data_IF_425215668884
#
_entry.id   IF_425215668884
#
_cell.length_a   1.000
_cell.length_b   1.000
_cell.length_c   1.000
_cell.angle_alpha   90.00
_cell.angle_beta   90.00
_cell.angle_gamma   90.00
#
_symmetry.space_group_name_H-M   'P 1'
#
loop_
_entity.id
_entity.type
_entity.pdbx_description
1 polymer ?
#
# COMPACT_ATOMS: atom_id res chain seq x y z
N UNK A 1 3.84 -15.89 -19.04
CA UNK A 1 3.13 -14.47 -19.39
C UNK A 1 3.38 -13.69 -18.20
N UNK A 2 3.64 -13.63 -16.98
CA UNK A 2 3.93 -12.96 -15.74
C UNK A 2 4.84 -11.88 -16.09
N UNK A 3 6.10 -11.76 -17.26
CA UNK A 3 6.88 -10.58 -17.06
C UNK A 3 6.40 -9.89 -18.31
N UNK A 4 5.22 -10.55 -19.62
CA UNK A 4 4.81 -9.20 -20.21
C UNK A 4 3.23 -8.55 -18.94
N UNK A 5 2.76 -9.16 -18.14
CA UNK A 5 2.06 -8.60 -17.23
C UNK A 5 2.60 -7.62 -16.78
N UNK A 6 3.71 -8.08 -15.99
CA UNK A 6 4.62 -7.19 -14.92
C UNK A 6 4.99 -6.09 -15.93
N UNK A 7 5.59 -5.99 -16.94
CA UNK A 7 6.10 -5.31 -17.73
C UNK A 7 5.14 -4.41 -18.70
N UNK A 8 3.90 -4.60 -18.50
CA UNK A 8 2.46 -3.74 -18.85
C UNK A 8 2.56 -2.87 -17.59
N UNK A 9 2.16 -3.75 -16.34
CA UNK A 9 1.67 -3.30 -15.02
C UNK A 9 2.68 -2.33 -14.86
N UNK A 10 3.67 -2.31 -14.85
CA UNK A 10 5.22 -1.57 -14.47
C UNK A 10 4.63 -0.13 -15.02
N UNK A 11 4.71 -0.12 -16.60
CA UNK A 11 4.35 0.55 -17.49
C UNK A 11 3.54 1.75 -17.78
N UNK A 12 2.10 0.81 -17.19
CA UNK A 12 1.13 1.33 -16.58
C UNK A 12 1.45 2.29 -15.32
N UNK A 13 1.60 1.98 -14.28
CA UNK A 13 1.90 2.30 -13.24
C UNK A 13 2.87 3.46 -13.18
N UNK A 14 4.18 3.38 -14.27
CA UNK A 14 4.75 4.56 -14.68
C UNK A 14 4.28 5.67 -14.61
N UNK A 15 2.94 5.30 -15.88
CA UNK A 15 2.26 5.96 -16.62
C UNK A 15 1.50 7.08 -15.41
N UNK A 16 0.81 6.36 -14.94
CA UNK A 16 -0.54 6.66 -13.67
C UNK A 16 0.25 7.51 -12.96
N UNK A 17 1.24 7.58 -12.49
CA UNK A 17 2.08 8.45 -11.33
C UNK A 17 2.64 9.38 -11.63
N UNK A 18 2.60 9.54 -13.84
CA UNK A 18 3.49 10.57 -14.15
C UNK A 18 2.15 11.96 -14.80
N UNK A 19 3.44 13.29 -13.90
CA UNK A 19 2.22 14.65 -13.73
C UNK A 19 1.53 14.45 -15.19
N UNK A 20 2.33 13.88 -16.24
CA UNK A 20 1.80 13.87 -17.56
C UNK A 20 0.30 13.17 -17.86
N UNK A 21 0.49 12.04 -16.98
CA UNK A 21 -0.91 11.52 -17.03
C UNK A 21 -2.06 12.40 -16.85
N UNK A 22 -1.84 13.00 -15.77
CA UNK A 22 -2.82 13.84 -15.32
C UNK A 22 -3.26 14.87 -16.10
N UNK A 23 -2.11 15.70 -16.90
CA UNK A 23 -2.84 16.63 -17.38
C UNK A 23 -3.15 15.97 -18.72
N UNK A 24 -2.98 14.50 -19.49
CA UNK A 24 -3.59 14.13 -20.47
C UNK A 24 -4.96 14.01 -19.63
N UNK A 25 -5.67 13.57 -18.53
CA UNK A 25 -6.81 12.88 -18.40
C UNK A 25 -7.69 14.17 -18.12
N UNK A 26 -6.82 15.56 -17.94
CA UNK A 26 -7.45 16.85 -17.64
C UNK A 26 -7.88 17.22 -18.95
N UNK A 27 -7.23 17.35 -19.90
CA UNK A 27 -7.36 17.23 -21.53
C UNK A 27 -8.27 16.66 -21.61
N UNK A 28 -8.36 15.30 -21.50
CA UNK A 28 -9.77 14.62 -21.82
C UNK A 28 -10.81 15.37 -21.35
N UNK A 29 -10.81 15.41 -20.35
CA UNK A 29 -12.50 15.79 -19.14
C UNK A 29 -12.59 17.71 -19.85
N UNK A 30 -11.80 17.94 -20.11
CA UNK A 30 -12.02 19.41 -20.66
C UNK A 30 -12.24 19.34 -22.41
N UNK A 31 -11.70 18.06 -23.01
CA UNK A 31 -12.74 18.33 -23.93
C UNK A 31 -13.93 17.64 -24.40
N UNK A 32 -13.96 16.64 -23.56
CA UNK A 32 -15.68 16.10 -23.01
C UNK A 32 -16.35 17.26 -22.55
N UNK A 33 -16.37 18.24 -21.86
CA UNK A 33 -16.81 19.43 -21.68
C UNK A 33 -17.48 20.46 -22.69
N UNK A 34 -16.24 20.67 -23.58
CA UNK A 34 -16.51 21.33 -24.96
C UNK A 34 -17.31 20.24 -25.49
N UNK A 35 -17.24 19.52 -25.98
CA UNK A 35 -18.13 18.58 -26.71
C UNK A 35 -19.47 18.90 -26.20
N UNK A 36 -20.09 18.95 -24.89
CA UNK A 36 -21.09 18.93 -24.47
C UNK A 36 -22.70 19.94 -25.07
N UNK A 37 -22.11 21.11 -24.96
CA UNK A 37 -22.89 22.26 -25.90
C UNK A 37 -23.65 21.32 -27.77
N UNK A 38 -22.52 20.90 -28.55
CA UNK A 38 -22.78 20.00 -29.66
C UNK A 38 -23.72 18.86 -29.03
N UNK A 39 -23.75 18.04 -28.25
CA UNK A 39 -24.68 16.97 -27.65
C UNK A 39 -25.72 17.75 -27.08
N UNK A 40 -25.94 18.83 -26.72
CA UNK A 40 -26.79 19.54 -26.01
C UNK A 40 -26.95 19.08 -23.98
N UNK A 41 -26.03 18.15 -23.82
CA UNK A 41 -25.76 17.71 -22.51
C UNK A 41 -26.43 16.55 -22.42
N UNK A 42 -26.78 15.87 -23.84
CA UNK A 42 -28.01 14.44 -23.73
C UNK A 42 -27.32 13.62 -22.88
N UNK A 43 -28.73 12.21 -21.94
CA UNK A 43 -28.11 11.63 -21.36
C UNK A 43 -27.28 10.58 -22.16
N UNK A 44 -26.75 10.27 -23.28
CA UNK A 44 -26.36 9.61 -23.80
C UNK A 44 -24.52 9.77 -23.87
N UNK A 45 -24.44 11.15 -23.90
CA UNK A 45 -23.25 12.08 -23.56
C UNK A 45 -22.75 12.10 -22.54
N UNK A 46 -23.63 12.01 -21.40
CA UNK A 46 -23.45 11.84 -19.80
C UNK A 46 -23.08 10.20 -19.56
N UNK A 47 -23.60 9.20 -20.46
CA UNK A 47 -23.75 7.71 -20.16
C UNK A 47 -22.04 7.48 -20.79
N UNK A 48 -21.65 7.83 -21.74
CA UNK A 48 -20.46 7.40 -22.25
C UNK A 48 -19.37 7.84 -21.49
N UNK A 49 -19.15 9.14 -20.29
CA UNK A 49 -17.96 9.32 -19.39
C UNK A 49 -18.52 8.19 -18.35
N UNK A 50 -19.59 8.42 -18.15
CA UNK A 50 -19.82 7.37 -16.29
C UNK A 50 -19.41 6.09 -16.71
N UNK A 51 -20.24 5.39 -17.74
CA UNK A 51 -19.87 3.96 -18.29
C UNK A 51 -18.08 4.01 -18.53
N UNK A 52 -16.94 4.60 -19.17
CA UNK A 52 -16.24 4.61 -19.61
C UNK A 52 -15.08 4.72 -18.57
N UNK A 53 -15.71 5.81 -17.34
CA UNK A 53 -14.70 5.98 -16.04
C UNK A 53 -14.95 4.72 -15.67
N UNK A 54 -16.03 4.31 -15.48
CA UNK A 54 -16.02 3.13 -13.89
C UNK A 54 -15.71 2.14 -14.70
N UNK A 55 -15.15 1.52 -16.21
CA UNK A 55 -14.43 0.45 -16.61
C UNK A 55 -13.00 0.40 -16.30
N UNK A 56 -12.64 2.01 -16.55
CA UNK A 56 -11.20 2.77 -15.92
C UNK A 56 -10.91 2.15 -15.06
N UNK A 57 -11.87 2.66 -13.71
CA UNK A 57 -11.93 2.59 -12.22
C UNK A 57 -11.62 1.51 -11.81
N UNK A 58 -12.42 0.73 -12.74
CA UNK A 58 -13.26 -1.05 -12.03
C UNK A 58 -11.19 -1.75 -12.30
N UNK A 59 -11.09 -1.25 -13.55
CA UNK A 59 -9.56 -1.61 -13.68
C UNK A 59 -8.27 -1.05 -13.14
N UNK A 60 -8.48 -0.17 -12.77
CA UNK A 60 -7.26 0.72 -11.80
C UNK A 60 -7.62 0.11 -10.44
N UNK A 61 -8.10 -0.02 -9.78
CA UNK A 61 -8.79 -0.79 -8.43
C UNK A 61 -7.70 -2.42 -8.91
N UNK A 62 -7.62 -3.13 -9.56
CA UNK A 62 -6.82 -4.23 -9.88
C UNK A 62 -5.24 -4.01 -9.88
N UNK A 63 -5.18 -2.83 -11.17
CA UNK A 63 -3.43 -2.27 -11.19
C UNK A 63 -2.99 -1.65 -9.82
N UNK A 64 -3.48 -0.83 -9.26
CA UNK A 64 -3.53 -0.29 -7.90
C UNK A 64 -2.84 -1.41 -6.75
N UNK A 65 -3.73 -2.72 -6.76
CA UNK A 65 -3.89 -3.49 -5.57
C UNK A 65 -2.69 -4.52 -6.07
N UNK A 66 -2.28 -4.86 -7.26
CA UNK A 66 -1.56 -5.16 -8.06
C UNK A 66 0.32 -4.66 -7.39
N UNK A 67 -0.22 -3.33 -7.73
CA UNK A 67 1.63 -2.86 -8.10
C UNK A 67 1.61 -2.53 -6.18
N UNK A 68 0.31 -2.35 -5.11
CA UNK A 68 0.86 -2.17 -4.20
C UNK A 68 1.13 -3.34 -2.86
N UNK A 69 0.53 -4.54 -3.68
CA UNK A 69 0.84 -5.82 -3.25
C UNK A 69 2.38 -6.20 -3.77
N UNK A 70 2.77 -5.71 -4.55
CA UNK A 70 4.09 -5.97 -5.18
C UNK A 70 4.89 -5.46 -4.09
N UNK A 71 4.75 -4.00 -4.02
CA UNK A 71 5.82 -3.12 -3.15
C UNK A 71 5.11 -3.05 -1.67
N UNK A 72 4.56 -4.02 -0.85
CA UNK A 72 4.17 -4.79 0.07
C UNK A 72 5.04 -5.96 0.80
N UNK A 73 5.46 -6.99 -0.33
CA UNK A 73 6.34 -7.84 -0.51
C UNK A 73 8.00 -7.62 -0.14
N UNK A 74 7.62 -6.14 -1.49
CA UNK A 74 9.47 -5.58 -1.56
C UNK A 74 9.67 -4.72 -0.34
N UNK A 75 8.80 -4.23 0.81
CA UNK A 75 9.08 -3.49 1.81
C UNK A 75 9.42 -4.55 2.85
N UNK A 76 8.39 -5.81 2.89
CA UNK A 76 8.72 -7.18 3.76
C UNK A 76 10.05 -7.59 3.85
N UNK A 77 10.91 -7.63 2.26
CA UNK A 77 12.05 -8.63 2.20
C UNK A 77 13.15 -7.58 2.42
N UNK A 78 13.31 -5.94 2.85
CA UNK A 78 14.20 -4.86 3.21
C UNK A 78 14.00 -4.99 4.34
N UNK A 79 13.13 -5.24 5.29
CA UNK A 79 12.93 -5.16 6.57
C UNK A 79 13.42 -6.70 7.39
N UNK A 80 13.32 -7.51 6.72
CA UNK A 80 13.62 -9.13 6.95
C UNK A 80 15.07 -9.05 6.55
N UNK A 81 16.01 -8.43 5.85
CA UNK A 81 17.10 -7.98 5.54
C UNK A 81 17.81 -7.58 6.77
N UNK A 82 17.13 -6.07 7.09
CA UNK A 82 17.49 -4.93 8.51
C UNK A 82 17.52 -5.84 9.55
N UNK A 83 16.54 -6.82 9.82
CA UNK A 83 16.37 -7.84 11.36
C UNK A 83 17.76 -8.48 10.67
N UNK A 84 17.73 -9.34 10.04
CA UNK A 84 18.64 -10.26 9.61
C UNK A 84 19.89 -9.52 10.05
N UNK A 85 20.45 -8.19 9.85
CA UNK A 85 21.64 -7.88 9.66
C UNK A 85 21.84 -6.97 11.22
N UNK A 86 21.08 -7.47 11.90
CA UNK A 86 21.40 -6.15 13.75
C UNK A 86 20.92 -7.23 14.29
N UNK A 87 22.36 -7.35 15.14
CA UNK A 87 22.64 -8.92 15.83
C UNK A 87 21.73 -9.08 17.35
N UNK A 88 20.94 -7.64 17.87
CA UNK A 88 20.04 -8.05 18.74
C UNK A 88 18.49 -7.89 18.54
N UNK A 89 18.63 -8.31 16.89
CA UNK A 89 17.33 -8.17 16.61
C UNK A 89 16.49 -9.75 16.59
N UNK A 90 15.53 -10.06 16.48
CA UNK A 90 15.11 -11.35 16.66
C UNK A 90 14.87 -11.78 15.40
N UNK A 91 15.39 -13.07 14.94
CA UNK A 91 14.99 -13.57 13.32
C UNK A 91 13.66 -14.40 13.21
N UNK A 92 12.96 -14.79 14.12
CA UNK A 92 11.95 -15.18 14.45
C UNK A 92 11.23 -14.43 13.59
N UNK A 93 11.12 -12.82 13.48
CA UNK A 93 10.31 -12.01 13.31
C UNK A 93 10.27 -12.23 11.67
N UNK A 94 11.24 -12.82 10.87
CA UNK A 94 11.50 -12.88 9.70
C UNK A 94 10.37 -13.51 8.71
N UNK A 95 9.77 -12.95 7.87
CA UNK A 95 9.15 -13.53 7.16
C UNK A 95 7.11 -13.88 8.02
N UNK A 96 7.16 -13.43 8.76
CA UNK A 96 6.19 -13.74 9.60
C UNK A 96 4.61 -13.19 9.31
N UNK A 97 4.38 -12.62 7.82
CA UNK A 97 3.51 -12.22 7.18
C UNK A 97 2.78 -13.13 6.20
N UNK A 98 3.58 -14.60 6.47
CA UNK A 98 2.95 -15.88 6.30
C UNK A 98 2.24 -16.58 7.19
N UNK A 99 2.28 -15.92 8.58
CA UNK A 99 1.31 -16.90 9.26
C UNK A 99 -0.18 -16.65 9.23
N UNK A 100 -0.73 -17.14 10.00
CA UNK A 100 -2.01 -17.13 10.29
C UNK A 100 -2.18 -15.66 10.94
N UNK A 101 -3.06 -15.50 10.75
CA UNK A 101 -3.88 -14.21 11.54
C UNK A 101 -3.85 -14.11 13.12
N UNK A 102 -4.70 -15.46 13.59
CA UNK A 102 -4.62 -15.71 15.00
C UNK A 102 -3.09 -16.22 15.26
N UNK A 103 -1.89 -16.58 14.75
CA UNK A 103 -0.39 -16.57 14.98
C UNK A 103 0.17 -14.88 15.10
N UNK A 104 -0.32 -14.55 13.93
CA UNK A 104 0.32 -12.75 13.81
C UNK A 104 -0.58 -12.42 15.74
N UNK A 105 -1.45 -12.45 16.04
CA UNK A 105 -2.23 -11.40 16.53
C UNK A 105 -1.55 -12.27 18.32
N UNK A 106 -1.08 -13.50 18.31
CA UNK A 106 -0.73 -14.35 19.67
C UNK A 106 0.81 -13.49 19.80
N UNK A 107 1.83 -13.49 18.43
CA UNK A 107 3.10 -12.58 18.96
C UNK A 107 2.80 -11.46 18.83
N UNK A 108 2.41 -10.53 18.32
CA UNK A 108 1.42 -9.19 19.20
C UNK A 108 1.45 -8.89 20.53
N UNK A 109 0.66 -9.54 21.22
CA UNK A 109 0.24 -9.64 22.48
C UNK A 109 1.22 -10.29 23.25
N UNK A 110 2.43 -11.58 23.23
CA UNK A 110 3.42 -11.28 23.78
C UNK A 110 4.70 -10.41 23.69
N UNK A 111 4.57 -9.89 22.30
CA UNK A 111 5.43 -8.74 22.28
C UNK A 111 4.98 -7.47 22.87
N UNK A 112 3.77 -7.01 22.97
CA UNK A 112 3.36 -5.95 23.82
C UNK A 112 3.36 -6.37 25.52
N UNK A 113 3.24 -7.62 26.18
CA UNK A 113 3.56 -7.88 27.36
C UNK A 113 5.14 -7.73 27.69
N UNK A 114 6.16 -8.03 26.95
CA UNK A 114 7.28 -8.07 27.27
C UNK A 114 7.72 -6.79 27.82
N UNK A 115 7.05 -5.58 26.27
CA UNK A 115 7.46 -4.60 26.49
C UNK A 115 7.10 -3.86 28.16
N UNK A 116 5.91 -4.39 28.33
CA UNK A 116 5.17 -4.02 29.56
C UNK A 116 6.07 -3.47 30.99
N UNK A 117 6.23 -5.53 30.63
CA UNK A 117 7.31 -5.99 31.36
C UNK A 117 8.84 -5.10 31.95
N UNK A 118 9.39 -5.07 30.60
CA UNK A 118 10.68 -4.27 30.64
C UNK A 118 10.58 -2.91 31.25
N UNK A 119 9.68 -2.11 31.27
CA UNK A 119 9.54 -0.63 31.70
C UNK A 119 8.87 -0.33 32.73
N UNK A 120 7.72 -1.77 33.48
CA UNK A 120 7.83 -1.64 35.08
C UNK A 120 9.15 -1.97 35.52
N UNK A 121 9.72 -3.23 34.98
CA UNK A 121 11.08 -3.31 35.92
C UNK A 121 12.29 -2.05 35.64
N UNK A 122 12.09 -1.51 34.98
CA UNK A 122 12.70 -0.37 34.41
C UNK A 122 12.51 0.63 35.62
N UNK A 123 11.31 1.13 35.69
CA UNK A 123 10.53 1.92 36.49
C UNK A 123 10.88 1.70 37.79
N UNK A 124 10.91 0.57 38.06
CA UNK A 124 11.11 -0.12 39.88
C UNK A 124 12.08 -0.22 40.02
N UNK A 125 13.37 -0.50 39.09
CA UNK A 125 14.67 0.03 39.31
C UNK A 125 15.34 1.30 39.71
N UNK A 126 14.53 2.17 38.99
CA UNK A 126 15.26 3.39 38.78
C UNK A 126 14.45 3.94 40.17
N UNK A 127 13.69 3.71 41.37
CA UNK A 127 12.73 3.95 42.28
C UNK A 127 13.24 3.15 43.23
N UNK A 128 14.17 1.84 43.27
CA UNK A 128 15.23 1.89 44.11
C UNK A 128 16.32 2.27 43.97
N UNK A 129 16.55 3.08 42.88
CA UNK A 129 18.42 3.75 42.92
C UNK A 129 17.62 5.07 43.88
N UNK A 130 16.78 5.81 43.28
CA UNK A 130 16.64 7.45 43.52
C UNK A 130 16.27 6.83 45.22
N UNK A 131 15.44 6.08 46.03
CA UNK A 131 15.87 6.33 47.46
C UNK A 131 16.80 5.56 48.11
N UNK A 132 18.22 5.61 47.09
CA UNK A 132 19.67 5.50 48.04
C UNK A 132 20.48 6.91 48.07
#
# INVERSE_FOLDING_TARGET
MDRIFATFSHRVARWSGQPLAFMLSITIVLLWVLTGPLFHYSDTWQLVINTGTTIVTFVMVFLIQNAQNRDGSAIQAKLDELIRAMETARNDFIGIEHLTEAELERIKIMLERECEGDEAHRIAFERLIARR
#
